data_IF_866857962052
#
_entry.id   IF_866857962052
#
_cell.length_a   1.000
_cell.length_b   1.000
_cell.length_c   1.000
_cell.angle_alpha   90.00
_cell.angle_beta   90.00
_cell.angle_gamma   90.00
#
_symmetry.space_group_name_H-M   'P 1'
#
loop_
_entity.id
_entity.type
_entity.pdbx_description
1 polymer ?
#
# COMPACT_ATOMS: atom_id res chain seq x y z
N UNK A 1 12.32 -14.33 6.20
CA UNK A 1 11.43 -13.79 5.60
C UNK A 1 12.10 -12.92 4.75
N UNK A 2 13.14 -13.30 3.79
CA UNK A 2 14.32 -12.58 3.32
C UNK A 2 14.32 -12.01 2.23
N UNK A 3 12.64 -12.06 1.45
CA UNK A 3 12.22 -11.33 0.16
C UNK A 3 12.92 -9.92 0.04
N UNK A 4 12.27 -8.84 1.28
CA UNK A 4 12.27 -7.70 1.23
C UNK A 4 13.15 -6.87 1.86
N UNK A 5 14.29 -7.68 2.83
CA UNK A 5 14.74 -7.64 3.73
C UNK A 5 16.24 -6.76 3.18
N UNK A 6 16.50 -7.19 2.26
CA UNK A 6 17.28 -6.02 1.39
C UNK A 6 17.27 -4.88 1.49
N UNK A 7 16.06 -4.64 1.04
CA UNK A 7 15.84 -3.13 0.65
C UNK A 7 15.49 -2.28 1.97
N UNK A 8 16.25 -2.79 3.34
CA UNK A 8 16.49 -2.08 4.43
C UNK A 8 17.43 -2.34 4.97
N UNK A 9 18.67 -0.87 4.93
CA UNK A 9 20.03 -1.35 4.61
C UNK A 9 20.06 -1.28 6.31
N UNK A 10 19.48 -0.49 6.75
CA UNK A 10 20.00 -0.23 8.19
C UNK A 10 19.56 -1.33 9.49
N UNK A 11 20.16 -2.11 10.19
CA UNK A 11 19.73 -3.49 11.08
C UNK A 11 18.42 -3.03 11.78
N UNK A 12 17.90 -2.27 12.35
CA UNK A 12 16.91 -1.71 13.00
C UNK A 12 15.85 -1.84 12.35
N UNK A 13 15.50 -1.09 11.43
CA UNK A 13 14.16 -1.13 10.36
C UNK A 13 14.18 -2.32 9.21
N UNK A 14 14.69 -3.18 9.06
CA UNK A 14 14.96 -4.64 8.89
C UNK A 14 14.54 -5.27 9.70
N UNK A 15 14.82 -5.01 10.83
CA UNK A 15 14.41 -6.28 11.97
C UNK A 15 12.84 -6.10 12.29
N UNK A 16 12.14 -4.00 12.50
CA UNK A 16 10.98 -4.06 11.99
C UNK A 16 9.92 -4.11 11.08
N UNK A 17 10.78 -4.44 10.02
CA UNK A 17 9.73 -4.83 8.87
C UNK A 17 9.57 -6.31 9.04
N UNK A 18 10.26 -7.13 9.38
CA UNK A 18 9.93 -8.71 9.77
C UNK A 18 9.20 -8.67 11.30
N UNK A 19 8.96 -8.26 12.21
CA UNK A 19 8.33 -8.05 13.03
C UNK A 19 6.93 -7.08 12.62
N UNK A 20 6.91 -6.58 11.84
CA UNK A 20 5.39 -5.77 11.38
C UNK A 20 4.65 -6.94 10.55
N UNK A 21 5.22 -7.51 9.39
CA UNK A 21 4.55 -8.02 8.47
C UNK A 21 4.54 -9.29 9.26
N UNK A 22 5.36 -9.75 10.93
CA UNK A 22 5.02 -11.23 11.41
C UNK A 22 3.42 -10.99 12.31
N UNK A 23 3.47 -9.46 12.70
CA UNK A 23 2.50 -9.14 13.29
C UNK A 23 1.20 -8.99 12.17
N UNK A 24 1.39 -8.19 11.04
CA UNK A 24 0.42 -8.34 10.21
C UNK A 24 -0.46 -9.88 9.88
N UNK A 25 0.68 -11.02 9.70
CA UNK A 25 -0.40 -12.50 9.03
C UNK A 25 -0.75 -13.01 10.73
N UNK A 26 -0.52 -12.61 11.96
CA UNK A 26 -0.53 -13.10 13.23
C UNK A 26 -2.16 -12.84 13.29
N UNK A 27 -2.91 -13.89 14.24
CA UNK A 27 -4.35 -13.67 14.70
C UNK A 27 -4.23 -12.67 15.22
N UNK A 28 -4.49 -11.32 14.86
CA UNK A 28 -4.53 -10.00 16.18
C UNK A 28 -5.94 -9.56 15.89
N UNK A 29 -6.73 -9.37 16.88
CA UNK A 29 -8.39 -8.46 16.61
C UNK A 29 -7.82 -7.10 16.11
N UNK A 30 -6.90 -6.30 15.94
CA UNK A 30 -7.13 -4.82 15.09
C UNK A 30 -4.82 -4.74 14.97
N UNK A 31 -5.33 -4.53 13.95
CA UNK A 31 -3.62 -4.19 12.73
C UNK A 31 -3.32 -2.75 13.02
N UNK A 32 -3.01 -2.44 14.02
CA UNK A 32 -2.32 -0.74 14.54
C UNK A 32 -0.88 -1.05 15.02
N UNK A 33 -0.44 -0.01 15.12
CA UNK A 33 1.43 0.20 15.49
C UNK A 33 1.16 -0.42 16.98
N UNK A 34 0.07 -0.45 17.90
CA UNK A 34 0.21 -0.59 19.25
C UNK A 34 0.42 -1.88 19.22
N UNK A 35 -1.05 -2.69 18.80
CA UNK A 35 -1.16 -4.41 18.62
C UNK A 35 0.15 -4.36 18.49
N UNK A 36 0.60 -4.35 17.25
CA UNK A 36 2.15 -4.89 16.36
C UNK A 36 3.08 -4.77 17.22
N UNK A 37 3.71 -3.76 18.05
CA UNK A 37 4.58 -3.65 18.32
C UNK A 37 4.04 -4.42 20.01
N UNK A 38 2.91 -4.48 20.57
CA UNK A 38 3.14 -5.71 21.75
C UNK A 38 3.39 -6.93 21.08
N UNK A 39 2.70 -7.60 20.17
CA UNK A 39 3.00 -8.20 19.40
C UNK A 39 4.72 -8.93 19.09
N UNK A 40 5.31 -7.66 18.64
CA UNK A 40 6.75 -8.04 18.44
C UNK A 40 7.33 -7.91 20.00
N UNK A 41 6.84 -7.59 20.87
CA UNK A 41 7.75 -7.37 22.52
C UNK A 41 8.03 -6.11 22.56
N UNK A 42 7.79 -5.13 21.80
CA UNK A 42 8.44 -4.17 22.14
C UNK A 42 7.28 -3.12 23.40
N UNK A 43 8.28 -2.04 23.84
CA UNK A 43 7.49 -0.95 25.01
C UNK A 43 6.32 -0.56 24.89
N UNK A 44 6.44 -0.03 23.40
CA UNK A 44 5.60 1.13 22.58
C UNK A 44 5.57 0.93 21.25
N UNK A 45 4.90 1.60 20.68
CA UNK A 45 4.36 1.74 19.15
C UNK A 45 5.27 2.43 18.40
N UNK A 46 5.96 3.35 19.06
CA UNK A 46 7.13 4.26 17.83
C UNK A 46 8.06 4.19 17.22
N UNK A 47 8.43 2.74 17.52
CA UNK A 47 8.98 2.18 16.19
C UNK A 47 8.42 1.60 15.05
N UNK A 48 7.10 1.07 15.52
CA UNK A 48 6.42 0.91 13.80
C UNK A 48 6.25 1.95 13.47
N UNK A 49 5.59 3.29 14.48
CA UNK A 49 5.40 4.33 13.91
C UNK A 49 6.45 4.65 12.71
N UNK A 50 7.58 5.05 13.56
CA UNK A 50 8.85 5.19 12.65
C UNK A 50 9.40 4.90 11.63
N UNK A 51 8.66 3.15 11.47
CA UNK A 51 9.06 2.35 10.34
C UNK A 51 8.02 2.77 8.99
N UNK A 52 6.72 3.15 9.27
CA UNK A 52 6.13 4.02 8.51
C UNK A 52 6.26 4.64 8.18
N UNK A 53 6.61 6.07 8.76
CA UNK A 53 6.12 7.20 8.88
C UNK A 53 7.49 8.07 8.99
N UNK A 54 9.08 7.40 9.08
CA UNK A 54 10.21 7.68 9.29
C UNK A 54 11.27 7.07 8.50
N UNK A 55 10.79 5.72 8.39
CA UNK A 55 12.01 4.78 7.91
C UNK A 55 12.27 5.49 6.23
N UNK A 56 13.49 5.55 5.85
CA UNK A 56 13.82 5.71 4.57
C UNK A 56 13.72 4.04 3.55
N UNK A 57 12.61 3.81 2.63
CA UNK A 57 12.71 2.88 2.04
C UNK A 57 12.04 2.92 0.39
N UNK A 58 12.78 2.25 -0.14
CA UNK A 58 12.42 2.36 -1.68
C UNK A 58 11.14 1.36 -2.06
N UNK A 59 9.95 1.69 -2.08
CA UNK A 59 8.37 1.23 -2.21
C UNK A 59 8.53 0.56 -3.72
N UNK A 60 9.46 0.93 -4.28
CA UNK A 60 8.90 0.59 -5.92
C UNK A 60 9.53 -0.85 -5.96
N UNK A 61 11.12 -0.76 -5.15
CA UNK A 61 12.08 -2.28 -5.21
C UNK A 61 11.32 -2.90 -4.10
N UNK A 62 10.89 -2.46 -2.92
CA UNK A 62 10.22 -3.88 -2.12
C UNK A 62 8.63 -4.63 -2.91
N UNK A 63 8.46 -3.53 -3.36
CA UNK A 63 7.03 -4.11 -4.30
C UNK A 63 7.52 -5.45 -6.24
N UNK A 64 8.94 -4.81 -6.18
CA UNK A 64 9.21 -5.78 -7.17
C UNK A 64 9.48 -6.81 -6.64
N UNK A 65 10.21 -7.03 -5.46
CA UNK A 65 10.96 -8.44 -4.62
C UNK A 65 9.62 -8.97 -4.52
N UNK A 66 8.02 -8.87 -3.75
CA UNK A 66 7.21 -9.31 -3.96
C UNK A 66 6.88 -9.48 -4.94
N UNK A 67 6.33 -9.31 -6.34
CA UNK A 67 6.41 -9.47 -7.71
C UNK A 67 6.99 -11.08 -7.97
N UNK A 68 8.44 -10.52 -7.69
CA UNK A 68 9.43 -11.52 -8.32
C UNK A 68 9.04 -12.93 -7.11
N UNK A 69 8.62 -12.82 -6.33
CA UNK A 69 8.23 -13.87 -4.88
C UNK A 69 7.20 -14.88 -5.41
N UNK A 70 5.83 -13.64 -6.38
CA UNK A 70 4.51 -14.30 -6.75
C UNK A 70 4.81 -14.95 -7.73
N UNK A 71 5.52 -14.45 -9.04
CA UNK A 71 5.43 -14.91 -10.15
C UNK A 71 6.52 -16.44 -10.23
N UNK A 72 7.75 -16.62 -8.60
CA UNK A 72 8.28 -17.60 -9.12
C UNK A 72 6.91 -18.66 -7.87
N UNK A 73 6.44 -17.74 -7.63
CA UNK A 73 5.22 -18.97 -6.62
C UNK A 73 4.06 -19.55 -7.49
N UNK A 74 3.39 -19.33 -8.21
CA UNK A 74 2.28 -18.32 -8.56
C UNK A 74 1.80 -18.27 -9.72
N UNK A 75 3.29 -18.21 -10.62
CA UNK A 75 3.55 -17.97 -12.46
C UNK A 75 2.84 -19.26 -12.68
N UNK A 76 1.79 -19.14 -13.50
CA UNK A 76 1.05 -19.85 -14.60
C UNK A 76 0.72 -19.80 -15.73
N UNK A 77 0.63 -20.66 -17.16
CA UNK A 77 0.17 -20.03 -18.22
C UNK A 77 -1.29 -19.45 -18.32
N UNK A 78 -1.74 -19.93 -16.92
CA UNK A 78 -3.47 -19.65 -17.17
C UNK A 78 -3.90 -18.69 -15.79
N UNK A 79 -2.67 -17.86 -15.53
CA UNK A 79 -3.15 -16.95 -14.46
C UNK A 79 -3.24 -15.75 -15.24
N UNK A 80 -4.17 -14.69 -14.75
CA UNK A 80 -4.86 -13.83 -14.77
C UNK A 80 -4.62 -12.54 -13.42
N UNK A 81 -4.44 -11.09 -14.53
CA UNK A 81 -4.54 -9.90 -13.63
C UNK A 81 -5.50 -9.72 -13.38
N UNK A 82 -6.15 -8.95 -12.32
CA UNK A 82 -7.34 -8.24 -12.01
C UNK A 82 -6.84 -7.39 -11.56
N UNK A 83 -8.39 -5.96 -12.32
CA UNK A 83 -7.69 -4.86 -11.75
C UNK A 83 -9.02 -4.29 -11.00
N UNK A 84 -8.93 -3.59 -9.65
CA UNK A 84 -10.16 -3.38 -9.13
C UNK A 84 -9.62 -2.09 -7.94
N UNK A 85 -10.87 -1.47 -8.21
CA UNK A 85 -10.78 -0.05 -7.41
C UNK A 85 -11.73 -0.33 -5.97
N UNK A 86 -10.55 -0.38 -4.70
CA UNK A 86 -11.79 -0.44 -3.58
C UNK A 86 -11.30 1.26 -2.92
N UNK A 87 -12.90 1.50 -2.05
CA UNK A 87 -12.93 3.08 -1.87
C UNK A 87 -12.64 2.45 -0.12
N UNK A 88 -11.77 3.04 0.71
CA UNK A 88 -11.91 3.24 2.22
C UNK A 88 -12.34 4.88 2.45
N UNK A 89 -13.47 4.43 3.31
CA UNK A 89 -14.11 5.34 4.17
C UNK A 89 -13.08 6.07 5.19
N UNK A 90 -13.01 7.45 5.17
CA UNK A 90 -12.23 8.09 6.23
C UNK A 90 -12.96 9.90 6.72
N UNK A 91 -12.46 9.71 8.03
CA UNK A 91 -13.50 10.84 8.42
C UNK A 91 -13.08 11.97 8.78
N UNK A 92 -11.54 12.04 8.54
CA UNK A 92 -10.54 13.08 8.39
C UNK A 92 -10.19 13.89 6.88
N UNK A 93 -9.60 14.89 6.55
CA UNK A 93 -9.04 15.52 5.58
C UNK A 93 -7.42 15.11 5.55
N UNK A 94 -6.49 14.48 6.39
CA UNK A 94 -5.60 14.79 6.33
C UNK A 94 -4.79 13.54 5.24
N UNK A 95 -5.80 12.40 5.27
CA UNK A 95 -5.01 11.24 4.50
C UNK A 95 -4.81 11.81 2.85
N UNK A 96 -4.00 11.51 2.61
CA UNK A 96 -3.58 11.77 0.84
C UNK A 96 -4.62 10.73 0.15
N UNK A 97 -4.96 11.65 -0.92
CA UNK A 97 -5.67 11.59 -1.51
C UNK A 97 -7.43 11.30 -1.07
N UNK A 98 -7.74 11.49 -0.31
CA UNK A 98 -9.00 11.62 0.36
C UNK A 98 -9.94 13.24 0.20
N UNK A 99 -11.08 12.92 -0.47
CA UNK A 99 -12.24 13.75 -0.68
C UNK A 99 -13.55 13.11 -0.83
N UNK A 100 -14.58 13.97 -0.98
CA UNK A 100 -16.07 13.25 -1.27
C UNK A 100 -16.01 12.96 -2.32
N UNK A 101 -16.19 11.59 -2.90
CA UNK A 101 -15.91 11.27 -4.39
C UNK A 101 -16.69 9.87 -4.20
N UNK A 102 -17.06 9.76 -5.55
CA UNK A 102 -17.57 8.27 -5.25
C UNK A 102 -17.10 6.82 -4.92
N UNK A 103 -17.72 6.21 -3.93
CA UNK A 103 -16.87 4.54 -3.48
C UNK A 103 -17.41 3.63 -4.06
N UNK A 104 -16.89 2.66 -4.95
CA UNK A 104 -17.68 1.70 -5.85
C UNK A 104 -18.22 0.65 -4.30
N UNK A 105 -17.56 0.56 -3.65
CA UNK A 105 -17.97 -0.22 -2.21
C UNK A 105 -18.75 0.17 -1.41
N UNK A 106 -18.77 1.61 -1.18
CA UNK A 106 -19.97 2.58 -0.82
C UNK A 106 -21.80 2.49 -1.36
N UNK A 107 -21.35 2.54 -2.75
CA UNK A 107 -22.55 2.72 -3.53
C UNK A 107 -22.72 3.85 -3.92
N UNK A 108 -22.16 5.09 -2.93
CA UNK A 108 -22.63 6.22 -2.79
C UNK A 108 -21.22 7.10 -2.87
N UNK A 109 -21.33 8.78 -3.10
CA UNK A 109 -20.46 9.58 -2.75
C UNK A 109 -20.04 10.03 -1.67
N UNK A 110 -18.71 9.54 -1.01
CA UNK A 110 -18.71 9.78 0.74
C UNK A 110 -17.20 10.58 0.59
N UNK A 111 -16.97 10.98 2.14
CA UNK A 111 -15.52 11.13 2.15
C UNK A 111 -14.44 9.91 2.27
N UNK A 112 -13.49 9.22 0.99
CA UNK A 112 -13.52 7.97 1.19
C UNK A 112 -11.91 8.38 0.23
N UNK A 113 -11.09 7.86 0.60
CA UNK A 113 -9.63 7.46 -0.54
C UNK A 113 -9.62 6.23 -1.05
N UNK A 114 -9.63 6.38 -2.52
CA UNK A 114 -9.48 5.28 -4.01
C UNK A 114 -8.19 4.62 -3.75
N UNK A 115 -8.10 3.65 -3.68
CA UNK A 115 -7.06 2.60 -4.24
C UNK A 115 -7.83 1.80 -5.43
N UNK A 116 -6.81 1.64 -6.43
CA UNK A 116 -6.59 0.71 -7.68
C UNK A 116 -5.46 0.02 -7.08
N UNK A 117 -6.16 -1.64 -6.84
CA UNK A 117 -5.44 -2.34 -6.42
C UNK A 117 -5.01 -3.89 -7.83
N UNK A 118 -4.17 -4.53 -8.25
CA UNK A 118 -4.03 -5.36 -8.79
C UNK A 118 -3.04 -6.61 -8.28
N UNK A 119 -4.51 -7.82 -8.62
CA UNK A 119 -4.40 -8.66 -8.29
C UNK A 119 -4.03 -10.04 -9.22
N UNK A 120 -3.18 -11.08 -8.64
CA UNK A 120 -3.16 -11.84 -9.44
C UNK A 120 -3.66 -13.10 -8.88
N UNK A 121 -4.40 -14.05 -10.35
CA UNK A 121 -4.70 -15.13 -9.80
C UNK A 121 -4.54 -16.62 -11.33
N UNK A 122 -4.15 -17.46 -10.04
CA UNK A 122 -3.98 -18.96 -10.61
C UNK A 122 -4.41 -19.90 -10.36
N UNK A 123 -4.64 -21.45 -10.98
CA UNK A 123 -4.99 -22.79 -10.14
C UNK A 123 -4.24 -22.59 -8.91
N UNK A 124 -3.29 -22.17 -8.63
CA UNK A 124 -2.19 -22.42 -7.69
C UNK A 124 -2.39 -21.23 -6.70
N UNK A 125 -3.51 -20.69 -6.94
CA UNK A 125 -3.60 -19.57 -5.52
C UNK A 125 -3.76 -18.12 -6.43
N UNK A 126 -4.29 -17.11 -5.37
CA UNK A 126 -4.41 -15.66 -5.74
C UNK A 126 -3.25 -14.64 -4.54
N UNK A 127 -3.36 -13.62 -5.18
CA UNK A 127 -2.56 -12.24 -4.48
C UNK A 127 -2.52 -11.41 -4.57
N UNK A 128 -2.67 -10.13 -3.59
CA UNK A 128 -2.29 -8.66 -4.17
C UNK A 128 -0.81 -8.35 -4.65
N UNK A 129 -0.47 -7.67 -5.62
CA UNK A 129 0.76 -7.45 -6.46
C UNK A 129 1.14 -6.32 -6.42
N UNK A 130 -0.20 -5.13 -6.44
CA UNK A 130 0.31 -4.05 -6.70
C UNK A 130 -0.84 -3.10 -6.16
N UNK A 131 -0.53 -1.88 -5.79
CA UNK A 131 -1.49 -0.98 -5.17
C UNK A 131 -1.12 0.25 -5.72
N UNK A 132 -2.32 1.35 -5.86
CA UNK A 132 -2.14 2.99 -6.56
C UNK A 132 -3.14 3.33 -5.77
N UNK A 133 -2.61 4.59 -4.97
CA UNK A 133 -3.22 5.49 -4.50
C UNK A 133 -4.04 6.49 -5.83
N UNK A 134 -5.14 6.62 -5.86
CA UNK A 134 -5.77 7.97 -6.76
C UNK A 134 -5.48 9.07 -5.72
N UNK A 135 -4.69 9.94 -6.47
CA UNK A 135 -4.65 11.25 -6.27
C UNK A 135 -5.79 11.97 -7.25
N UNK A 136 -6.77 13.12 -6.57
CA UNK A 136 -7.38 13.78 -7.04
C UNK A 136 -7.29 15.24 -7.36
N UNK A 137 -7.74 15.83 -8.49
CA UNK A 137 -6.90 17.46 -8.65
C UNK A 137 -7.41 18.55 -7.43
N UNK A 138 -8.03 17.80 -6.44
CA UNK A 138 -8.27 18.54 -4.85
C UNK A 138 -6.76 18.43 -4.25
N UNK A 139 -6.46 17.49 -4.88
CA UNK A 139 -4.94 17.60 -3.70
C UNK A 139 -3.71 17.70 -4.72
N UNK A 140 -3.64 17.45 -6.28
CA UNK A 140 -2.34 18.25 -7.07
C UNK A 140 -2.60 19.51 -6.95
N UNK A 141 -3.75 20.23 -7.06
CA UNK A 141 -3.63 21.58 -7.09
C UNK A 141 -3.83 22.45 -5.82
N UNK A 142 -3.08 21.55 -4.87
CA UNK A 142 -2.86 22.18 -3.74
C UNK A 142 -1.29 22.46 -3.01
N UNK A 143 -0.13 22.41 -3.28
CA UNK A 143 0.53 22.90 -3.41
C UNK A 143 1.34 22.53 -1.39
N UNK A 144 0.24 23.45 -0.62
CA UNK A 144 0.51 23.56 0.84
C UNK A 144 0.23 21.95 1.34
N UNK A 145 -1.13 21.32 0.79
CA UNK A 145 -1.75 20.19 1.36
C UNK A 145 -0.41 18.80 1.05
N UNK A 146 -0.09 19.02 -0.37
CA UNK A 146 1.22 17.96 -0.63
C UNK A 146 1.79 18.29 0.17
N UNK A 147 2.58 19.35 0.46
CA UNK A 147 3.68 19.45 1.19
C UNK A 147 4.01 19.12 2.56
N UNK A 148 2.41 19.06 3.46
CA UNK A 148 2.06 18.38 4.76
C UNK A 148 1.86 17.31 4.53
N UNK A 149 1.59 16.45 3.49
CA UNK A 149 1.24 14.94 3.36
C UNK A 149 2.27 14.41 2.93
N UNK A 150 3.61 15.17 2.45
CA UNK A 150 4.80 14.20 2.07
C UNK A 150 4.65 13.72 0.34
N UNK A 151 3.88 14.32 -0.46
CA UNK A 151 3.04 13.75 -1.64
C UNK A 151 4.35 14.49 -2.23
N UNK A 152 5.36 13.71 -3.02
CA UNK A 152 6.25 14.66 -4.18
C UNK A 152 5.40 14.84 -5.29
N UNK A 153 5.99 15.91 -5.60
CA UNK A 153 5.58 17.08 -6.97
C UNK A 153 5.39 16.50 -8.54
N UNK A 154 6.17 15.65 -8.38
CA UNK A 154 5.63 14.68 -9.59
C UNK A 154 4.45 14.11 -9.35
N UNK A 155 3.60 13.41 -8.74
CA UNK A 155 2.70 12.79 -8.32
C UNK A 155 1.50 13.58 -9.30
N UNK A 156 1.26 13.28 -10.40
CA UNK A 156 0.22 13.78 -11.46
C UNK A 156 -1.20 13.05 -10.68
N UNK A 157 -2.95 13.51 -10.70
CA UNK A 157 -3.76 13.44 -10.56
C UNK A 157 -3.71 12.43 -12.22
N UNK A 158 -4.45 10.93 -11.99
CA UNK A 158 -5.17 9.89 -13.13
C UNK A 158 -6.13 9.21 -12.81
N UNK A 159 -6.89 9.28 -13.74
CA UNK A 159 -8.41 8.48 -13.34
C UNK A 159 -8.20 7.11 -13.38
N UNK A 160 -8.91 6.18 -12.58
CA UNK A 160 -8.66 4.71 -12.58
C UNK A 160 -8.53 3.83 -14.05
N UNK A 161 -9.38 4.05 -15.04
CA UNK A 161 -9.08 4.31 -16.33
C UNK A 161 -7.48 4.00 -16.28
N UNK A 162 -6.81 5.22 -16.84
CA UNK A 162 -5.65 5.56 -16.96
C UNK A 162 -4.23 4.57 -16.08
N UNK A 163 -4.65 4.47 -15.26
CA UNK A 163 -4.09 3.74 -14.18
C UNK A 163 -4.22 2.45 -14.36
N UNK A 164 -4.91 1.63 -14.52
CA UNK A 164 -5.28 0.37 -14.74
C UNK A 164 -4.13 -0.04 -16.01
N UNK A 165 -4.40 1.07 -17.20
CA UNK A 165 -3.40 0.87 -18.13
C UNK A 165 -2.23 0.91 -17.97
N UNK A 166 -1.73 1.88 -17.17
CA UNK A 166 -0.04 1.45 -16.73
C UNK A 166 0.58 0.78 -16.37
N UNK A 167 -0.11 -0.15 -15.68
CA UNK A 167 0.22 -0.78 -14.41
C UNK A 167 -0.52 -2.14 -15.17
N UNK A 168 -1.24 -2.60 -16.21
CA UNK A 168 -1.12 -3.73 -16.63
C UNK A 168 0.18 -3.81 -17.88
N UNK A 169 0.97 -2.60 -18.02
CA UNK A 169 2.11 -2.94 -19.27
C UNK A 169 3.24 -2.92 -18.23
N UNK A 170 3.27 -2.49 -16.90
CA UNK A 170 4.04 -2.74 -16.34
C UNK A 170 4.82 -3.79 -15.47
N UNK A 171 4.45 -4.77 -15.95
CA UNK A 171 4.44 -6.32 -15.52
C UNK A 171 5.12 -7.52 -16.37
#
# INVERSE_FOLDING_TARGET
MDTIEARFTRPEPRRRVRDFVAGLLAPLPVKNCWTLAEHAGDDGPGGMQDLIGRASWDDALVRADVRDFVTARLGHPDGVLLVDETGDLKKGTQAVGVQRQYSGTAGKIENCQLAVHLSYASPLGHTLVDVALYLPKSWTDDPQRRTQAGVPDSAASYSCPERSAERSDAG
#
